data_IF_903556065854
#
_entry.id   IF_903556065854
#
_cell.length_a   1.000
_cell.length_b   1.000
_cell.length_c   1.000
_cell.angle_alpha   90.00
_cell.angle_beta   90.00
_cell.angle_gamma   90.00
#
_symmetry.space_group_name_H-M   'P 1'
#
loop_
_entity.id
_entity.type
_entity.pdbx_description
1 polymer ?
#
# COMPACT_ATOMS: atom_id res chain seq x y z
N UNK A 1 16.00 -0.97 -2.09
CA UNK A 1 14.42 -0.16 -1.52
C UNK A 1 14.09 -0.18 -3.19
N UNK A 2 12.79 -0.58 -3.88
CA UNK A 2 12.42 0.00 -5.27
C UNK A 2 11.81 1.12 -4.71
N UNK A 3 11.91 2.35 -5.42
CA UNK A 3 10.98 3.91 -5.31
C UNK A 3 10.18 3.48 -6.59
N UNK A 4 9.47 4.25 -6.91
CA UNK A 4 8.80 3.88 -7.94
C UNK A 4 9.76 4.63 -8.85
N UNK A 5 10.60 5.35 -8.68
CA UNK A 5 11.96 5.37 -9.86
C UNK A 5 13.33 5.66 -9.53
N UNK A 6 14.70 5.21 -9.41
CA UNK A 6 15.45 5.73 -9.43
C UNK A 6 16.13 6.58 -10.55
N UNK A 7 16.16 7.99 -9.90
CA UNK A 7 16.65 9.15 -11.00
C UNK A 7 18.53 9.25 -10.67
N UNK A 8 18.72 9.15 -11.54
CA UNK A 8 20.14 9.11 -11.98
C UNK A 8 20.88 10.50 -11.23
N UNK A 9 19.90 11.43 -11.03
CA UNK A 9 20.71 12.62 -10.79
C UNK A 9 20.03 12.26 -9.00
N UNK A 10 20.13 11.48 -8.37
CA UNK A 10 19.61 11.49 -6.96
C UNK A 10 18.34 11.28 -6.38
N UNK A 11 17.83 11.18 -5.30
CA UNK A 11 16.82 11.13 -4.89
C UNK A 11 16.01 12.51 -4.30
N UNK A 12 16.68 13.65 -4.61
CA UNK A 12 16.01 14.98 -4.52
C UNK A 12 15.65 15.65 -6.02
N UNK A 13 15.72 14.72 -7.28
CA UNK A 13 16.24 15.28 -8.31
C UNK A 13 14.56 15.38 -9.10
N UNK A 14 13.91 14.70 -8.48
CA UNK A 14 12.73 14.76 -8.41
C UNK A 14 11.88 16.58 -8.40
N UNK A 15 12.44 16.81 -6.92
CA UNK A 15 12.21 17.97 -6.74
C UNK A 15 13.12 19.07 -7.22
N UNK A 16 14.02 19.28 -7.84
CA UNK A 16 14.96 20.01 -8.16
C UNK A 16 14.31 20.08 -9.69
N UNK A 17 13.54 19.27 -10.26
CA UNK A 17 12.40 19.59 -11.53
C UNK A 17 11.13 20.06 -11.61
N UNK A 18 10.71 20.03 -9.95
CA UNK A 18 8.92 19.87 -9.60
C UNK A 18 8.34 21.24 -10.92
N UNK A 19 8.81 22.33 -10.51
CA UNK A 19 8.37 23.24 -11.55
C UNK A 19 8.29 23.10 -13.24
N UNK A 20 9.25 22.74 -13.44
CA UNK A 20 9.21 21.79 -14.91
C UNK A 20 8.43 20.56 -15.28
N UNK A 21 8.40 19.66 -14.81
CA UNK A 21 7.08 18.70 -14.14
C UNK A 21 6.00 19.53 -14.13
N UNK A 22 5.56 19.94 -13.20
CA UNK A 22 4.40 20.71 -12.84
C UNK A 22 3.79 21.29 -14.14
N UNK A 23 4.50 22.30 -15.20
CA UNK A 23 4.44 23.16 -16.06
C UNK A 23 3.56 21.75 -17.44
N UNK A 24 4.57 20.94 -17.45
CA UNK A 24 4.92 19.84 -18.39
C UNK A 24 3.08 18.70 -18.21
N UNK A 25 2.29 18.94 -16.61
CA UNK A 25 1.20 18.44 -16.43
C UNK A 25 -0.24 19.19 -16.91
N UNK A 26 0.49 20.56 -16.64
CA UNK A 26 -0.51 21.53 -16.56
C UNK A 26 -0.91 21.78 -18.38
N UNK A 27 -0.04 21.69 -18.85
CA UNK A 27 0.63 21.52 -20.56
C UNK A 27 -0.31 20.24 -21.02
N UNK A 28 -0.26 19.20 -20.58
CA UNK A 28 -0.80 17.99 -20.96
C UNK A 28 -2.65 17.82 -20.02
N UNK A 29 -2.60 18.49 -19.01
CA UNK A 29 -4.37 18.90 -18.50
C UNK A 29 -4.77 19.73 -19.83
N UNK A 30 -4.53 21.05 -19.85
CA UNK A 30 -4.87 21.66 -21.27
C UNK A 30 -5.42 21.45 -22.64
N UNK A 31 -4.54 19.95 -22.88
CA UNK A 31 -4.90 19.46 -24.38
C UNK A 31 -6.23 18.33 -23.51
N UNK A 32 -6.32 17.97 -22.63
CA UNK A 32 -7.86 16.99 -22.47
C UNK A 32 -9.05 18.03 -22.22
N UNK A 33 -8.60 19.43 -21.16
CA UNK A 33 -9.32 20.52 -20.92
C UNK A 33 -8.96 21.97 -21.12
N UNK A 34 -9.50 22.40 -22.32
CA UNK A 34 -9.05 23.72 -23.23
C UNK A 34 -9.10 24.84 -21.92
N UNK A 35 -10.35 24.74 -21.22
CA UNK A 35 -10.27 25.84 -20.59
C UNK A 35 -9.48 26.25 -18.77
N UNK A 36 -8.68 25.19 -18.80
CA UNK A 36 -7.58 24.73 -17.74
C UNK A 36 -6.58 25.67 -17.99
N UNK A 37 -7.07 27.22 -18.20
CA UNK A 37 -5.55 27.53 -18.31
C UNK A 37 -4.94 28.46 -17.10
N UNK A 38 -3.90 29.27 -16.75
CA UNK A 38 -3.51 29.83 -15.89
C UNK A 38 -3.91 30.99 -15.14
N UNK A 39 -4.92 31.72 -15.56
CA UNK A 39 -5.81 32.37 -14.98
C UNK A 39 -6.98 32.03 -14.65
N UNK A 40 -7.33 30.53 -14.90
CA UNK A 40 -8.13 30.11 -14.06
C UNK A 40 -7.51 28.87 -13.05
N UNK A 41 -6.67 28.88 -12.85
CA UNK A 41 -6.07 28.00 -11.93
C UNK A 41 -5.42 28.83 -10.71
N UNK A 42 -6.67 28.35 -9.71
CA UNK A 42 -6.64 29.36 -8.04
C UNK A 42 -4.86 28.93 -7.62
N UNK A 43 -4.76 27.68 -7.26
CA UNK A 43 -2.97 27.22 -7.16
C UNK A 43 -2.78 25.88 -7.48
N UNK A 44 -1.59 25.36 -6.97
CA UNK A 44 -1.21 24.55 -7.86
C UNK A 44 -0.30 23.86 -6.25
N UNK A 45 -0.72 22.70 -5.85
CA UNK A 45 -0.09 22.02 -4.77
C UNK A 45 0.58 20.29 -5.58
N UNK A 46 1.88 19.99 -5.43
CA UNK A 46 2.49 18.77 -5.92
C UNK A 46 2.62 19.00 -4.80
N UNK A 47 2.73 16.81 -4.41
CA UNK A 47 3.47 16.44 -3.69
C UNK A 47 4.58 15.31 -4.15
N UNK A 48 5.75 15.49 -4.38
CA UNK A 48 6.87 14.82 -4.30
C UNK A 48 6.61 13.44 -3.82
N UNK A 49 7.66 12.22 -4.48
CA UNK A 49 8.05 10.70 -3.79
C UNK A 49 8.55 11.75 -2.22
N UNK A 50 9.77 12.44 -2.63
CA UNK A 50 10.37 12.77 -1.30
C UNK A 50 9.27 13.98 -0.31
N UNK A 51 8.92 14.19 -0.88
CA UNK A 51 7.73 15.00 0.18
C UNK A 51 7.24 14.40 0.78
N UNK A 52 6.53 12.93 0.23
CA UNK A 52 5.73 12.19 1.02
C UNK A 52 6.31 11.51 1.54
N UNK A 53 7.77 11.13 1.37
CA UNK A 53 8.50 10.02 2.57
C UNK A 53 9.10 11.32 3.92
N UNK A 54 9.20 12.30 3.90
CA UNK A 54 9.08 13.57 4.55
C UNK A 54 7.75 13.82 5.43
N UNK A 55 7.07 13.60 4.99
CA UNK A 55 6.31 13.42 5.99
C UNK A 55 5.32 12.52 6.18
N UNK A 56 5.28 11.41 5.79
CA UNK A 56 5.86 9.88 6.17
C UNK A 56 6.48 8.71 6.05
N UNK A 57 7.28 8.68 6.91
CA UNK A 57 8.49 7.71 7.06
C UNK A 57 8.63 6.38 6.51
N UNK A 58 6.78 5.13 6.26
CA UNK A 58 6.40 4.91 5.88
C UNK A 58 6.08 4.55 4.98
N UNK A 59 6.32 5.82 4.01
CA UNK A 59 5.84 5.54 2.50
C UNK A 59 7.39 5.75 2.31
N UNK A 60 8.26 4.85 2.26
CA UNK A 60 9.47 4.88 1.82
C UNK A 60 9.24 5.08 0.17
N UNK A 61 10.76 5.99 -0.34
CA UNK A 61 11.10 6.53 -1.39
C UNK A 61 9.52 7.01 -2.47
N UNK A 62 8.22 7.24 -1.15
CA UNK A 62 7.13 7.95 -1.51
C UNK A 62 5.85 6.75 -2.20
N UNK A 63 6.78 5.57 -1.74
CA UNK A 63 5.73 4.33 -2.80
C UNK A 63 3.92 4.67 -1.40
N UNK A 64 3.04 4.97 -1.87
CA UNK A 64 2.13 4.92 -1.07
C UNK A 64 1.57 3.28 -0.78
N UNK A 65 1.94 2.18 -1.96
CA UNK A 65 2.14 0.62 -1.36
C UNK A 65 3.02 0.20 -0.46
N UNK A 66 3.86 1.12 -0.34
CA UNK A 66 5.08 0.68 0.96
C UNK A 66 5.93 -0.38 0.95
N UNK A 67 5.58 -1.29 -1.14
CA UNK A 67 5.90 -2.10 -1.55
C UNK A 67 6.08 -2.03 -2.81
N UNK A 68 6.94 -2.04 -3.73
CA UNK A 68 7.20 -2.24 -5.15
C UNK A 68 5.81 -2.81 -6.20
N UNK A 69 5.06 -2.32 -6.38
CA UNK A 69 4.06 -2.66 -6.88
C UNK A 69 4.57 -3.55 -8.81
N UNK A 70 5.28 -4.68 -8.30
CA UNK A 70 5.89 -6.12 -9.24
C UNK A 70 5.15 -7.03 -9.04
N UNK A 71 5.56 -7.80 -10.07
CA UNK A 71 5.29 -9.66 -10.46
C UNK A 71 5.39 -10.17 -8.74
N UNK A 72 6.99 -9.75 -8.49
CA UNK A 72 7.79 -10.57 -7.78
C UNK A 72 6.87 -10.52 -5.98
N UNK A 73 5.99 -8.92 -5.88
CA UNK A 73 5.95 -8.28 -4.60
C UNK A 73 4.32 -8.19 -4.52
N UNK A 74 3.72 -8.96 -5.29
CA UNK A 74 2.21 -8.73 -4.91
C UNK A 74 1.61 -9.95 -4.84
N UNK A 75 0.52 -9.43 -3.59
CA UNK A 75 -0.67 -10.45 -3.52
C UNK A 75 0.52 -11.29 -2.58
N UNK A 76 0.02 -13.01 -2.54
CA UNK A 76 0.43 -13.41 -1.53
C UNK A 76 2.27 -13.64 -1.47
N UNK A 77 3.05 -12.84 -2.40
CA UNK A 77 3.90 -12.45 -1.71
C UNK A 77 4.56 -11.46 -1.28
N UNK A 78 3.77 -11.18 -0.37
CA UNK A 78 3.65 -9.53 0.35
C UNK A 78 3.80 -9.84 1.86
N UNK A 79 5.21 -9.05 2.42
CA UNK A 79 6.05 -8.68 2.01
C UNK A 79 6.88 -9.56 1.68
N UNK A 80 6.90 -10.68 2.16
CA UNK A 80 7.79 -12.44 1.69
C UNK A 80 6.58 -13.44 1.66
N UNK A 81 6.66 -13.94 1.03
CA UNK A 81 5.49 -15.66 0.97
C UNK A 81 5.34 -16.02 2.14
N UNK A 82 6.62 -16.39 3.19
CA UNK A 82 6.81 -16.57 4.39
C UNK A 82 5.89 -15.79 5.66
N UNK A 83 5.77 -14.72 4.66
CA UNK A 83 4.86 -13.82 6.05
C UNK A 83 3.45 -13.43 5.28
N UNK A 84 3.13 -13.58 4.64
CA UNK A 84 2.06 -13.43 3.73
C UNK A 84 0.61 -14.05 4.37
N UNK A 85 0.44 -14.89 5.75
CA UNK A 85 -0.01 -15.72 6.66
C UNK A 85 -0.26 -14.23 7.72
N UNK A 86 0.35 -12.96 7.79
CA UNK A 86 0.77 -12.12 8.88
C UNK A 86 1.46 -12.78 10.01
N UNK A 87 1.64 -13.96 10.07
CA UNK A 87 2.76 -14.49 11.61
C UNK A 87 3.38 -14.01 11.06
N UNK A 88 4.60 -13.32 12.41
CA UNK A 88 6.18 -13.34 12.21
C UNK A 88 7.23 -14.39 12.72
N UNK A 89 8.41 -14.58 12.93
CA UNK A 89 9.27 -15.34 13.56
C UNK A 89 9.07 -15.02 14.90
N UNK A 90 8.66 -13.88 15.22
CA UNK A 90 8.39 -13.48 16.90
C UNK A 90 7.11 -13.80 17.18
N UNK A 91 7.39 -14.65 18.22
CA UNK A 91 6.14 -15.30 19.13
C UNK A 91 5.25 -13.96 19.69
N UNK A 92 3.76 -14.25 18.95
CA UNK A 92 3.06 -13.03 19.24
C UNK A 92 2.83 -11.84 18.75
N UNK A 93 3.98 -11.20 17.87
CA UNK A 93 3.54 -10.73 16.62
C UNK A 93 2.96 -10.77 15.31
N UNK A 94 2.41 -10.06 14.54
CA UNK A 94 1.16 -10.25 13.71
C UNK A 94 1.74 -8.50 12.69
N UNK A 95 1.57 -8.95 11.48
CA UNK A 95 1.80 -7.97 10.58
C UNK A 95 0.00 -7.51 10.25
N UNK A 96 0.10 -6.41 10.32
CA UNK A 96 -1.31 -5.68 10.00
C UNK A 96 -1.04 -4.21 9.11
N UNK A 97 -0.71 -4.03 8.00
CA UNK A 97 -0.42 -3.21 7.88
C UNK A 97 -0.27 -3.48 6.02
N UNK A 98 -0.83 -2.12 4.81
CA UNK A 98 -0.79 -2.35 3.71
C UNK A 98 0.26 -3.18 2.62
N UNK A 99 1.28 -2.75 3.89
CA UNK A 99 2.77 -3.45 3.32
C UNK A 99 1.91 -5.19 3.40
N UNK A 100 1.56 -5.59 4.01
CA UNK A 100 1.02 -7.35 3.80
C UNK A 100 -0.01 -7.83 2.75
N UNK A 101 0.00 -9.16 2.54
CA UNK A 101 -0.96 -9.42 1.82
C UNK A 101 -2.66 -9.04 1.98
N UNK A 102 -3.49 -8.75 0.99
CA UNK A 102 -3.12 -8.40 -0.37
C UNK A 102 -2.55 -7.49 -0.86
N UNK A 103 -2.56 -6.55 -0.09
CA UNK A 103 -2.21 -4.93 -0.01
C UNK A 103 -2.46 -4.07 0.45
N UNK A 104 -2.19 -2.95 -0.40
CA UNK A 104 -3.16 -1.41 -0.11
C UNK A 104 -4.56 -1.21 -0.97
N UNK A 105 -4.76 -0.15 -1.20
CA UNK A 105 -5.94 0.23 -2.19
C UNK A 105 -7.27 0.36 -0.79
N UNK A 106 -7.17 0.51 0.36
CA UNK A 106 -7.36 0.75 1.98
C UNK A 106 -9.13 -0.39 1.30
N UNK A 107 -8.94 -1.49 1.22
CA UNK A 107 -9.73 -2.71 1.04
C UNK A 107 -10.39 -3.40 2.42
N UNK A 108 -9.95 -3.01 3.51
CA UNK A 108 -10.25 -3.58 4.68
C UNK A 108 -9.40 -4.86 4.76
N UNK A 109 -9.20 -5.85 3.60
CA UNK A 109 -8.63 -7.42 3.40
C UNK A 109 -7.52 -7.21 4.78
N UNK A 110 -6.87 -6.27 4.97
CA UNK A 110 -5.13 -6.65 5.31
C UNK A 110 -6.12 -7.20 6.85
N UNK A 111 -6.96 -6.35 7.84
CA UNK A 111 -7.31 -6.67 9.02
C UNK A 111 -7.90 -7.92 9.09
N UNK A 112 -9.31 -7.69 8.19
CA UNK A 112 -9.86 -8.85 8.12
C UNK A 112 -9.37 -10.36 7.79
N UNK A 113 -8.25 -10.16 6.98
CA UNK A 113 -7.47 -11.69 6.77
C UNK A 113 -6.80 -12.23 8.08
N UNK A 114 -6.68 -11.12 8.18
CA UNK A 114 -5.80 -10.92 10.02
C UNK A 114 -6.84 -11.54 11.25
N UNK A 115 -7.88 -11.20 11.25
CA UNK A 115 -8.84 -11.90 12.38
C UNK A 115 -8.69 -13.08 12.16
N UNK A 116 -9.21 -13.96 10.68
CA UNK A 116 -8.52 -15.34 10.97
C UNK A 116 -7.59 -15.91 11.21
N UNK A 117 -6.53 -15.28 11.30
CA UNK A 117 -5.41 -15.67 11.66
C UNK A 117 -5.47 -15.55 13.49
N UNK A 118 -5.76 -14.54 13.89
CA UNK A 118 -5.57 -14.45 15.48
C UNK A 118 -6.83 -15.27 15.73
N UNK A 119 -8.01 -15.63 15.59
CA UNK A 119 -8.82 -16.87 15.61
C UNK A 119 -8.18 -18.02 15.90
N UNK A 120 -7.28 -18.15 14.22
CA UNK A 120 -7.09 -19.88 14.35
C UNK A 120 -5.70 -19.83 15.58
N UNK A 121 -5.04 -18.49 16.09
CA UNK A 121 -4.41 -18.77 16.92
C UNK A 121 -4.75 -18.76 18.33
N UNK A 122 -5.86 -18.81 18.95
CA UNK A 122 -6.81 -18.92 19.55
C UNK A 122 -6.55 -17.15 20.23
N UNK A 123 -5.95 -16.37 19.91
CA UNK A 123 -5.80 -15.14 20.75
C UNK A 123 -6.98 -14.27 20.63
N UNK A 124 -7.77 -14.12 20.20
CA UNK A 124 -9.17 -13.66 19.59
C UNK A 124 -10.61 -14.63 19.40
N UNK A 125 -11.59 -15.12 20.34
CA UNK A 125 -12.90 -15.52 20.16
C UNK A 125 -13.52 -14.72 19.30
N UNK A 126 -13.91 -15.45 18.38
CA UNK A 126 -14.60 -14.91 17.16
C UNK A 126 -16.65 -14.21 18.07
N UNK A 127 -16.19 -13.21 17.84
CA UNK A 127 -17.64 -12.19 18.22
C UNK A 127 -18.50 -12.22 17.48
N UNK A 128 -20.24 -12.16 17.57
CA UNK A 128 -21.59 -12.49 17.27
C UNK A 128 -21.68 -12.07 15.76
N UNK A 129 -21.00 -11.11 15.45
CA UNK A 129 -20.88 -9.64 14.57
C UNK A 129 -19.49 -10.48 13.03
N UNK A 130 -19.08 -11.47 13.74
CA UNK A 130 -17.77 -12.09 13.14
C UNK A 130 -18.05 -12.91 11.55
N UNK A 131 -18.02 -11.93 10.83
CA UNK A 131 -18.15 -12.71 9.53
C UNK A 131 -16.84 -13.76 8.94
N UNK A 132 -17.00 -14.81 8.84
CA UNK A 132 -15.57 -15.61 8.13
C UNK A 132 -15.74 -15.59 6.92
N UNK A 133 -15.05 -15.19 6.23
CA UNK A 133 -14.91 -15.59 4.40
C UNK A 133 -15.28 -17.29 4.18
N UNK A 134 -16.29 -17.29 3.54
CA UNK A 134 -16.44 -19.19 3.05
C UNK A 134 -15.39 -19.70 2.45
N UNK A 135 -14.11 -18.81 1.82
CA UNK A 135 -13.18 -19.17 1.25
C UNK A 135 -11.65 -19.23 2.01
N UNK A 136 -11.98 -19.20 3.60
CA UNK A 136 -10.99 -19.09 4.43
C UNK A 136 -10.03 -20.05 4.44
N UNK A 137 -9.19 -20.26 4.52
CA UNK A 137 -8.43 -21.57 4.17
C UNK A 137 -7.19 -22.12 5.60
N UNK A 138 -7.61 -22.64 6.61
CA UNK A 138 -6.93 -22.43 7.61
C UNK A 138 -5.22 -23.12 7.29
N UNK A 139 -4.45 -22.72 7.99
CA UNK A 139 -2.98 -23.22 8.12
C UNK A 139 -2.85 -25.32 8.39
N UNK A 140 -4.01 -25.87 8.83
CA UNK A 140 -4.14 -27.16 8.74
C UNK A 140 -4.40 -27.46 7.42
N UNK A 141 -4.94 -27.21 6.68
CA UNK A 141 -5.48 -27.33 5.22
C UNK A 141 -7.58 -27.27 5.58
N UNK A 142 -7.77 -27.32 6.78
CA UNK A 142 -8.94 -26.84 6.81
C UNK A 142 -9.85 -25.69 6.66
N UNK A 143 -11.17 -26.18 5.87
CA UNK A 143 -11.82 -25.20 5.97
C UNK A 143 -12.59 -24.99 6.80
N UNK A 144 -12.17 -24.64 7.77
CA UNK A 144 -12.89 -24.63 8.99
C UNK A 144 -14.16 -23.36 9.49
N UNK A 145 -15.76 -23.41 8.40
CA UNK A 145 -16.42 -22.67 9.20
C UNK A 145 -16.89 -22.42 10.49
N UNK A 146 -15.61 -21.72 11.02
CA UNK A 146 -15.91 -21.16 12.77
C UNK A 146 -17.48 -20.06 12.61
N UNK A 147 -18.37 -21.43 13.10
CA UNK A 147 -19.72 -20.24 12.47
C UNK A 147 -20.42 -20.11 14.19
#
# INVERSE_FOLDING_TARGET
MPPPEYDVDGPDAVNRRKAEITDACLKLLQRGAPNMTEDTIVDVFVNTPWDSEFRNTGMIAGNWYAVRCSEDQWFSKRPLPELSRYRTPIDDLYLCHQTSHPGGLCLMAVPYNLMHIMIEDGKVEPANWWYPSPWHVSENGNREVVA
#
